data_IF_248439612745
#
_entry.id   IF_248439612745
#
_cell.length_a   1.000
_cell.length_b   1.000
_cell.length_c   1.000
_cell.angle_alpha   90.00
_cell.angle_beta   90.00
_cell.angle_gamma   90.00
#
_symmetry.space_group_name_H-M   'P 1'
#
loop_
_entity.id
_entity.type
_entity.pdbx_description
1 polymer ?
#
# COMPACT_ATOMS: atom_id res chain seq x y z
N UNK A 1 23.34 21.01 -1.04
CA UNK A 1 23.23 19.72 -1.93
C UNK A 1 23.22 18.57 -1.94
N UNK A 2 22.57 17.68 -2.56
CA UNK A 2 22.23 16.02 -2.21
C UNK A 2 24.03 15.77 -2.79
N UNK A 3 24.38 14.74 -2.08
CA UNK A 3 25.50 13.41 -2.79
C UNK A 3 25.32 13.23 -3.74
N UNK A 4 26.30 13.44 -4.59
CA UNK A 4 25.93 12.75 -5.96
C UNK A 4 26.46 10.66 -5.37
N UNK A 5 25.43 9.93 -6.15
CA UNK A 5 25.56 8.31 -5.52
C UNK A 5 25.53 7.57 -6.88
N UNK A 6 26.54 6.82 -6.85
CA UNK A 6 26.90 5.28 -7.94
C UNK A 6 26.85 4.05 -7.20
N UNK A 7 25.86 3.83 -8.01
CA UNK A 7 25.40 2.12 -7.53
C UNK A 7 25.78 1.22 -8.81
N UNK A 8 26.79 0.06 -8.71
CA UNK A 8 27.15 -0.65 -9.47
C UNK A 8 27.05 -2.36 -9.08
N UNK A 9 26.84 -2.67 -10.50
CA UNK A 9 26.60 -4.34 -10.34
C UNK A 9 25.34 -4.77 -9.68
N UNK A 10 24.59 -4.12 -9.79
CA UNK A 10 23.20 -4.77 -9.25
C UNK A 10 22.68 -5.56 -10.56
N UNK A 11 21.99 -6.73 -10.13
CA UNK A 11 21.22 -6.97 -10.41
C UNK A 11 19.97 -6.42 -10.48
N UNK A 12 18.65 -6.37 -11.47
CA UNK A 12 18.10 -4.98 -10.98
C UNK A 12 16.45 -5.82 -12.48
N UNK A 13 15.01 -5.08 -11.55
CA UNK A 13 14.38 -5.68 -12.32
C UNK A 13 13.08 -4.05 -11.93
N UNK A 14 12.42 -3.91 -13.48
CA UNK A 14 11.28 -2.80 -13.32
C UNK A 14 10.20 -3.66 -14.03
N UNK A 15 9.41 -2.94 -14.35
CA UNK A 15 7.99 -2.69 -14.79
C UNK A 15 8.24 -3.62 -16.23
N UNK A 16 9.43 -3.56 -17.21
CA UNK A 16 9.47 -3.66 -18.48
C UNK A 16 10.76 -5.51 -18.74
N UNK A 17 10.92 -5.09 -17.43
CA UNK A 17 12.45 -6.85 -17.46
C UNK A 17 12.77 -6.70 -16.54
N UNK A 18 14.10 -7.80 -16.63
CA UNK A 18 14.96 -8.24 -15.76
C UNK A 18 16.27 -8.00 -16.31
N UNK A 19 17.12 -6.97 -15.62
CA UNK A 19 17.95 -6.97 -15.85
C UNK A 19 19.63 -7.55 -15.09
N UNK A 20 20.12 -8.21 -16.02
CA UNK A 20 21.52 -9.57 -15.58
C UNK A 20 22.38 -8.31 -14.72
N UNK A 21 23.08 -7.04 -15.05
CA UNK A 21 23.44 -6.21 -14.39
C UNK A 21 23.33 -4.79 -15.25
N UNK A 22 23.02 -4.03 -14.01
CA UNK A 22 22.84 -2.82 -14.00
C UNK A 22 23.62 -1.27 -13.03
N UNK A 23 23.89 -0.67 -13.80
CA UNK A 23 24.60 0.48 -13.02
C UNK A 23 23.72 1.84 -12.95
N UNK A 24 23.54 2.53 -11.75
CA UNK A 24 23.14 3.73 -11.82
C UNK A 24 23.72 4.78 -11.52
N UNK A 25 23.67 5.86 -12.05
CA UNK A 25 24.43 7.35 -11.44
C UNK A 25 23.21 8.02 -10.97
N UNK A 26 23.05 8.91 -9.99
CA UNK A 26 22.47 9.63 -9.11
C UNK A 26 22.76 10.98 -8.72
N UNK A 27 22.56 12.48 -9.73
CA UNK A 27 22.76 13.55 -9.02
C UNK A 27 21.21 14.35 -9.10
N UNK A 28 21.55 15.10 -8.10
CA UNK A 28 20.47 16.14 -7.52
C UNK A 28 19.13 15.12 -7.03
N UNK A 29 19.17 13.93 -6.86
CA UNK A 29 17.97 13.40 -6.42
C UNK A 29 17.27 12.69 -7.99
N UNK A 30 18.11 12.71 -8.49
CA UNK A 30 17.66 12.32 -10.28
C UNK A 30 18.52 10.56 -10.45
N UNK A 31 17.60 10.11 -11.83
CA UNK A 31 18.58 9.37 -12.22
C UNK A 31 19.18 10.09 -13.22
N UNK A 32 20.36 9.70 -13.48
CA UNK A 32 21.49 10.70 -14.76
C UNK A 32 22.22 9.66 -15.36
N UNK A 33 22.17 8.11 -15.03
CA UNK A 33 22.98 7.13 -16.09
C UNK A 33 21.98 5.83 -15.54
N UNK A 34 21.63 5.32 -16.51
CA UNK A 34 21.20 3.51 -16.46
C UNK A 34 21.82 2.79 -17.19
N UNK A 35 22.87 2.43 -17.13
CA UNK A 35 23.54 0.96 -18.03
C UNK A 35 23.95 -0.10 -17.59
N UNK A 36 24.42 -1.02 -18.28
CA UNK A 36 25.60 -1.83 -17.61
C UNK A 36 26.75 -1.97 -17.08
N UNK A 37 27.19 -0.86 -18.06
CA UNK A 37 28.67 0.10 -17.35
C UNK A 37 28.39 1.15 -16.44
N UNK A 38 29.55 0.84 -15.29
CA UNK A 38 29.31 2.23 -14.72
C UNK A 38 29.56 3.36 -14.91
N UNK A 39 28.98 4.79 -14.49
CA UNK A 39 28.95 5.58 -15.15
C UNK A 39 30.98 5.98 -14.53
N UNK A 40 31.43 7.11 -15.38
CA UNK A 40 32.52 7.51 -15.25
C UNK A 40 32.63 8.60 -13.89
N UNK A 41 33.51 8.95 -13.63
CA UNK A 41 34.04 10.54 -13.10
C UNK A 41 33.77 10.21 -11.25
N UNK A 42 33.54 11.53 -10.80
CA UNK A 42 33.74 11.42 -9.11
C UNK A 42 32.64 11.22 -8.99
N UNK A 43 32.05 10.40 -7.94
CA UNK A 43 31.05 10.69 -6.83
C UNK A 43 31.60 10.42 -5.57
N UNK A 44 30.32 10.84 -4.70
CA UNK A 44 30.45 11.03 -3.19
C UNK A 44 30.23 10.11 -2.64
N UNK A 45 29.41 9.19 -3.32
CA UNK A 45 28.88 8.30 -2.46
C UNK A 45 29.09 6.56 -3.66
N UNK A 46 29.60 5.76 -2.95
CA UNK A 46 29.79 4.26 -4.10
C UNK A 46 29.17 3.28 -3.59
N UNK A 47 28.30 2.84 -4.33
CA UNK A 47 27.65 1.61 -3.49
C UNK A 47 27.96 0.33 -4.77
N UNK A 48 28.80 -0.73 -4.43
CA UNK A 48 28.63 -2.05 -4.90
C UNK A 48 27.58 -2.89 -4.59
N UNK A 49 26.45 -2.79 -5.77
CA UNK A 49 25.36 -3.79 -5.31
C UNK A 49 25.53 -5.36 -5.87
N UNK A 50 26.60 -5.68 -5.91
CA UNK A 50 27.15 -6.77 -6.29
C UNK A 50 26.10 -8.28 -5.19
N UNK A 51 25.23 -8.96 -5.89
CA UNK A 51 24.34 -9.94 -5.25
C UNK A 51 23.06 -9.70 -4.67
N UNK A 52 22.83 -8.17 -4.84
CA UNK A 52 21.85 -7.54 -4.73
C UNK A 52 20.78 -7.24 -5.89
N UNK A 53 19.62 -7.23 -5.19
CA UNK A 53 18.39 -6.90 -6.68
C UNK A 53 17.82 -5.64 -6.32
N UNK A 54 18.35 -4.48 -7.19
CA UNK A 54 17.89 -3.13 -7.51
C UNK A 54 16.26 -2.83 -8.05
N UNK A 55 15.87 -2.47 -7.35
CA UNK A 55 13.96 -2.19 -8.11
C UNK A 55 13.49 -0.61 -7.41
N UNK A 56 12.52 -0.27 -8.35
CA UNK A 56 12.16 1.13 -8.35
C UNK A 56 11.40 0.88 -7.18
N UNK A 57 11.75 1.90 -5.83
CA UNK A 57 10.84 1.77 -4.34
C UNK A 57 9.01 1.47 -4.34
N UNK A 58 8.61 1.15 -3.61
CA UNK A 58 7.34 1.18 -3.23
C UNK A 58 6.48 2.42 -3.01
N UNK A 59 5.38 1.89 -4.01
CA UNK A 59 4.40 3.35 -3.70
C UNK A 59 2.76 2.34 -3.07
N UNK A 60 2.99 2.79 -1.73
CA UNK A 60 1.64 2.47 -0.86
C UNK A 60 0.33 3.01 -1.17
N UNK A 61 -0.60 2.19 -1.38
CA UNK A 61 -1.73 3.00 -1.57
C UNK A 61 -3.01 3.30 -0.61
N UNK A 62 -2.60 2.64 0.35
CA UNK A 62 -3.12 2.42 2.05
C UNK A 62 -2.42 2.55 3.20
N UNK A 63 -2.14 3.89 3.63
CA UNK A 63 -1.31 4.21 5.14
C UNK A 63 -1.94 4.75 5.91
N UNK A 64 -2.41 4.07 6.83
CA UNK A 64 -2.60 5.04 8.32
C UNK A 64 -1.65 5.70 8.94
N UNK A 65 -1.03 7.34 8.73
CA UNK A 65 0.01 7.88 9.90
C UNK A 65 -0.55 8.25 10.77
N UNK A 66 -1.84 7.86 11.27
CA UNK A 66 -2.54 8.23 12.67
C UNK A 66 -2.60 9.15 13.07
N UNK A 67 -1.68 10.60 11.97
CA UNK A 67 -1.68 11.79 12.45
C UNK A 67 -2.76 12.74 11.29
N UNK A 68 -3.49 13.40 11.36
CA UNK A 68 -4.16 13.99 12.88
C UNK A 68 -4.97 13.05 13.60
N UNK A 69 -4.76 12.89 14.71
CA UNK A 69 -5.94 12.38 15.48
C UNK A 69 -5.44 11.71 16.80
N UNK A 70 -4.77 10.10 16.14
CA UNK A 70 -4.81 9.14 16.99
C UNK A 70 -3.07 8.76 17.14
N UNK A 71 -2.35 10.21 17.57
CA UNK A 71 -1.17 9.96 17.52
C UNK A 71 -0.22 9.22 18.97
N UNK A 72 -0.72 8.48 19.67
CA UNK A 72 -0.89 7.40 20.95
C UNK A 72 -0.39 6.90 19.92
N UNK A 73 -0.64 5.94 18.77
CA UNK A 73 -0.45 4.68 18.17
C UNK A 73 0.83 5.02 17.13
N UNK A 74 1.00 6.10 16.10
CA UNK A 74 2.11 6.68 15.69
C UNK A 74 1.81 8.21 15.12
N UNK A 75 2.65 8.80 14.54
CA UNK A 75 2.62 10.31 14.27
C UNK A 75 3.56 10.05 12.49
N UNK A 76 2.97 11.23 11.97
CA UNK A 76 3.76 11.34 10.84
C UNK A 76 4.61 11.03 10.22
N UNK A 77 5.63 12.08 11.42
CA UNK A 77 6.96 12.09 11.26
C UNK A 77 7.60 10.32 11.30
N UNK A 78 6.77 9.31 12.63
CA UNK A 78 7.08 8.20 13.10
C UNK A 78 7.27 7.42 11.65
N UNK A 79 6.37 7.50 10.72
CA UNK A 79 5.84 6.37 9.37
C UNK A 79 6.60 7.21 8.00
N UNK A 80 6.94 8.11 8.33
CA UNK A 80 7.55 8.73 6.89
C UNK A 80 8.88 8.44 7.35
N UNK A 81 9.36 8.14 8.69
CA UNK A 81 11.17 7.75 8.39
C UNK A 81 10.95 6.42 8.33
N UNK A 82 9.79 5.09 8.76
CA UNK A 82 9.64 3.91 8.72
C UNK A 82 9.46 3.92 6.89
N UNK A 83 8.41 4.41 6.52
CA UNK A 83 8.35 4.49 4.88
C UNK A 83 9.73 4.30 4.04
N UNK A 84 10.76 5.40 4.50
CA UNK A 84 12.09 5.91 4.08
C UNK A 84 12.78 4.90 4.12
N UNK A 85 13.16 4.41 5.40
CA UNK A 85 14.03 2.91 5.67
C UNK A 85 13.28 1.91 5.00
N UNK A 86 12.25 1.54 5.10
CA UNK A 86 11.54 0.36 4.44
C UNK A 86 11.51 0.51 2.55
N UNK A 87 11.88 1.96 1.97
CA UNK A 87 11.79 1.33 0.77
C UNK A 87 10.42 1.79 0.25
N UNK A 88 10.13 2.52 0.83
CA UNK A 88 8.66 3.51 0.39
C UNK A 88 8.73 4.61 -0.09
N UNK A 89 9.01 4.91 -1.12
CA UNK A 89 8.51 6.62 -2.06
C UNK A 89 7.44 7.47 -1.52
N UNK A 90 6.46 6.44 -1.43
CA UNK A 90 5.12 7.66 -1.15
C UNK A 90 4.41 6.45 -0.89
N UNK A 91 3.07 7.04 0.01
CA UNK A 91 2.22 6.96 0.60
C UNK A 91 0.89 7.53 0.50
N UNK A 92 0.28 6.68 0.34
CA UNK A 92 -1.72 7.36 0.17
C UNK A 92 -1.94 7.26 1.44
N UNK A 93 -2.89 8.39 1.97
CA UNK A 93 -3.38 9.12 3.64
C UNK A 93 -4.89 8.83 3.04
N UNK A 94 -5.80 7.92 3.33
CA UNK A 94 -7.06 7.96 3.61
C UNK A 94 -7.38 9.18 4.61
N UNK A 95 -8.84 9.45 4.28
CA UNK A 95 -9.39 10.67 5.04
C UNK A 95 -9.87 10.28 5.91
N UNK A 96 -9.87 8.95 6.77
CA UNK A 96 -10.29 8.44 8.01
C UNK A 96 -9.26 8.79 9.07
N UNK A 97 -8.95 10.17 9.14
CA UNK A 97 -8.15 10.90 10.23
C UNK A 97 -8.78 11.63 11.18
N UNK A 98 -9.19 12.34 12.24
CA UNK A 98 -9.48 13.03 13.48
C UNK A 98 -8.53 14.21 13.60
N UNK A 99 -9.68 15.55 12.83
CA UNK A 99 -10.67 15.65 11.93
C UNK A 99 -10.61 14.58 10.34
N UNK A 100 -11.56 14.21 10.37
CA UNK A 100 -11.43 13.68 8.67
C UNK A 100 -11.05 14.93 7.83
N UNK A 101 -10.69 14.25 6.84
CA UNK A 101 -10.38 15.36 5.37
C UNK A 101 -11.41 15.65 4.36
N UNK A 102 -11.89 16.47 5.14
CA UNK A 102 -13.26 16.51 4.36
C UNK A 102 -13.75 17.92 3.96
N UNK A 103 -12.30 19.04 4.03
CA UNK A 103 -12.11 20.40 4.22
C UNK A 103 -10.96 20.40 3.83
N UNK A 104 -10.58 21.74 3.22
CA UNK A 104 -9.59 22.34 3.05
C UNK A 104 -8.22 22.39 3.64
N UNK A 105 -8.58 23.19 5.21
CA UNK A 105 -8.07 23.53 5.97
C UNK A 105 -7.10 21.94 6.86
N UNK A 106 -8.19 20.81 6.73
CA UNK A 106 -7.27 19.75 7.17
C UNK A 106 -6.02 19.20 5.77
N UNK A 107 -6.11 19.23 5.08
CA UNK A 107 -5.00 19.08 3.74
C UNK A 107 -4.49 20.16 3.84
N UNK A 108 -4.50 21.25 4.35
CA UNK A 108 -3.17 22.11 4.63
C UNK A 108 -2.74 21.80 5.61
N UNK A 109 -3.19 21.59 6.80
CA UNK A 109 -2.63 21.43 8.17
C UNK A 109 -1.68 19.59 7.61
N UNK A 110 -2.34 18.52 7.44
CA UNK A 110 -1.32 17.68 7.05
C UNK A 110 -0.13 18.17 6.43
N UNK A 111 -0.21 19.10 5.08
CA UNK A 111 0.89 19.32 3.58
C UNK A 111 1.88 19.95 5.25
N UNK A 112 1.34 20.80 5.85
CA UNK A 112 2.23 21.60 6.88
C UNK A 112 3.11 20.64 7.45
N UNK A 113 2.80 19.98 7.90
CA UNK A 113 3.08 18.77 9.15
C UNK A 113 4.01 18.44 8.25
N UNK A 114 3.72 17.61 7.01
CA UNK A 114 4.43 16.60 6.57
C UNK A 114 5.90 17.49 5.97
N UNK A 115 5.49 18.43 5.14
CA UNK A 115 7.24 19.43 5.33
C UNK A 115 7.64 19.88 6.34
N UNK A 116 7.10 19.81 7.71
CA UNK A 116 8.05 19.89 8.37
C UNK A 116 9.06 18.88 8.98
N UNK A 117 8.48 17.69 8.52
CA UNK A 117 9.73 16.46 8.56
C UNK A 117 10.71 16.35 8.20
N UNK A 118 10.68 16.91 7.19
CA UNK A 118 11.74 17.05 6.29
C UNK A 118 12.31 15.47 5.39
N UNK A 119 11.20 14.75 5.24
CA UNK A 119 10.97 13.44 4.70
C UNK A 119 10.97 13.92 3.47
N UNK A 120 12.07 12.59 2.63
CA UNK A 120 11.76 12.61 0.48
C UNK A 120 10.66 11.83 0.59
N UNK A 121 9.73 10.93 1.45
CA UNK A 121 8.71 10.82 1.09
C UNK A 121 7.30 11.30 0.60
N UNK A 122 6.73 11.44 -0.17
CA UNK A 122 5.62 11.74 -0.66
C UNK A 122 4.84 11.52 0.06
N UNK A 123 3.86 11.78 0.40
CA UNK A 123 2.50 11.57 0.77
C UNK A 123 1.48 12.37 -0.24
N UNK A 124 0.57 11.17 -0.50
CA UNK A 124 -0.85 11.45 -1.73
C UNK A 124 -1.69 11.87 -0.28
N UNK A 125 -2.65 12.57 -0.22
CA UNK A 125 -3.64 12.92 0.53
C UNK A 125 -5.30 12.78 -0.72
N UNK A 126 -6.15 11.76 0.39
CA UNK A 126 -7.17 11.53 -0.20
C UNK A 126 -8.35 12.51 0.45
N UNK A 127 -9.21 13.15 -0.42
CA UNK A 127 -10.29 13.87 0.48
C UNK A 127 -11.65 12.91 0.79
N UNK A 128 -12.15 12.84 1.90
CA UNK A 128 -13.50 12.53 1.89
C UNK A 128 -14.68 12.82 1.23
N UNK A 129 -15.27 11.37 0.46
CA UNK A 129 -16.41 11.72 -0.40
C UNK A 129 -17.80 12.31 0.38
N UNK A 130 -17.82 12.53 1.89
CA UNK A 130 -18.98 12.86 2.27
C UNK A 130 -18.45 13.09 3.84
N UNK A 131 -19.11 14.39 4.03
CA UNK A 131 -18.75 15.14 5.23
C UNK A 131 -18.81 14.21 6.38
N UNK A 132 -17.58 14.14 7.38
CA UNK A 132 -17.28 13.40 8.28
C UNK A 132 -17.24 12.25 8.29
N UNK A 133 -17.48 11.48 6.92
CA UNK A 133 -17.55 10.25 5.99
C UNK A 133 -18.77 9.68 6.19
N UNK A 134 -19.89 10.37 7.09
CA UNK A 134 -20.72 9.95 7.48
C UNK A 134 -22.05 9.19 6.36
N UNK A 135 -21.63 8.97 5.15
CA UNK A 135 -22.48 8.62 3.81
C UNK A 135 -24.02 8.95 3.66
N UNK A 136 -24.20 10.67 4.12
CA UNK A 136 -25.35 11.55 4.11
C UNK A 136 -24.80 12.42 2.80
N UNK A 137 -24.19 13.80 3.64
CA UNK A 137 -23.72 14.71 2.48
C UNK A 137 -22.23 14.53 2.00
N UNK A 138 -22.04 15.28 0.74
CA UNK A 138 -21.28 15.02 0.09
C UNK A 138 -20.26 16.33 0.23
N UNK A 139 -19.41 15.81 0.63
CA UNK A 139 -18.02 16.56 0.59
C UNK A 139 -17.71 17.82 -0.60
N UNK A 140 -16.86 18.99 -0.47
CA UNK A 140 -17.05 19.86 -1.35
C UNK A 140 -15.41 19.23 -2.11
N UNK A 141 -15.38 18.35 -2.75
CA UNK A 141 -14.49 17.57 -3.81
C UNK A 141 -13.80 18.70 -4.69
N UNK A 142 -14.37 19.69 -5.35
CA UNK A 142 -13.86 20.51 -5.68
C UNK A 142 -12.65 21.51 -5.18
N UNK A 143 -13.16 21.29 -3.87
CA UNK A 143 -12.33 22.47 -2.93
C UNK A 143 -11.06 21.44 -2.41
N UNK A 144 -11.32 20.45 -2.02
CA UNK A 144 -10.21 19.21 -1.43
C UNK A 144 -9.28 19.25 -2.57
N UNK A 145 -9.73 19.23 -3.90
CA UNK A 145 -8.67 18.78 -5.08
C UNK A 145 -7.72 19.87 -5.33
N UNK A 146 -8.66 21.44 -5.06
CA UNK A 146 -7.59 22.50 -5.40
C UNK A 146 -6.65 22.62 -4.07
N UNK A 147 -6.74 22.16 -2.83
CA UNK A 147 -5.81 21.93 -1.52
C UNK A 147 -4.81 20.90 -1.62
N UNK A 148 -5.20 19.79 -2.84
CA UNK A 148 -4.26 19.38 -2.94
C UNK A 148 -4.22 17.67 -2.78
N UNK A 149 -5.54 17.77 -2.42
CA UNK A 149 -6.07 15.72 -2.74
C UNK A 149 -5.95 15.13 -4.23
N UNK A 150 -5.04 14.68 -3.90
CA UNK A 150 -5.48 13.78 -5.49
C UNK A 150 -6.08 12.62 -6.05
N UNK A 151 -7.42 12.62 -5.06
CA UNK A 151 -8.25 11.35 -5.32
C UNK A 151 -9.29 11.57 -3.98
N UNK A 152 -10.03 11.16 -3.93
CA UNK A 152 -11.56 10.95 -3.03
C UNK A 152 -11.75 9.46 -2.72
N UNK A 153 -11.94 9.26 -1.19
CA UNK A 153 -11.93 8.00 -0.53
C UNK A 153 -13.10 8.35 0.40
N UNK A 154 -14.16 6.79 0.09
CA UNK A 154 -15.09 6.50 1.29
C UNK A 154 -14.19 5.49 2.26
N UNK A 155 -14.07 5.77 3.27
CA UNK A 155 -13.80 4.16 4.48
C UNK A 155 -15.28 4.25 5.09
N UNK A 156 -14.93 3.14 6.19
CA UNK A 156 -15.87 2.90 6.21
C UNK A 156 -16.87 2.15 5.54
N UNK A 157 -18.23 1.97 6.34
CA UNK A 157 -19.72 1.59 5.57
C UNK A 157 -20.27 2.23 5.81
N UNK A 158 -20.50 3.65 6.00
CA UNK A 158 -21.69 5.01 6.06
C UNK A 158 -22.31 4.88 4.85
N UNK A 159 -21.85 4.94 3.95
CA UNK A 159 -22.59 5.38 2.12
C UNK A 159 -23.08 4.13 2.01
N UNK A 160 -24.62 4.33 2.31
CA UNK A 160 -25.38 2.87 1.79
C UNK A 160 -26.75 3.72 0.70
N UNK A 161 -26.64 5.10 0.47
CA UNK A 161 -27.53 5.37 -0.19
C UNK A 161 -27.13 5.24 -1.41
N UNK A 162 -27.89 4.90 -2.39
CA UNK A 162 -27.20 4.56 -3.63
C UNK A 162 -26.98 5.36 -4.43
N UNK A 163 -28.43 6.52 -4.60
CA UNK A 163 -28.71 8.23 -4.99
C UNK A 163 -27.59 9.03 -4.86
N UNK A 164 -26.70 8.90 -2.96
CA UNK A 164 -25.49 9.32 -2.89
C UNK A 164 -24.25 9.05 -3.56
N UNK A 165 -24.42 7.52 -3.92
CA UNK A 165 -23.36 7.12 -4.40
C UNK A 165 -22.89 7.33 -5.58
N UNK A 166 -24.19 7.62 -6.19
CA UNK A 166 -24.05 8.06 -8.06
C UNK A 166 -23.78 9.50 -8.05
N UNK A 167 -24.30 10.47 -7.11
CA UNK A 167 -23.58 11.70 -7.15
C UNK A 167 -22.16 12.07 -6.79
N UNK A 168 -21.90 11.01 -5.60
CA UNK A 168 -20.27 10.94 -5.33
C UNK A 168 -19.47 10.71 -6.37
N UNK A 169 -20.16 9.60 -7.41
CA UNK A 169 -19.22 9.24 -8.85
C UNK A 169 -19.42 10.54 -9.78
N UNK A 170 -20.89 11.02 -10.07
CA UNK A 170 -20.50 12.44 -10.95
C UNK A 170 -19.77 13.37 -10.66
N UNK A 171 -20.23 13.32 -9.43
CA UNK A 171 -19.20 14.62 -8.94
C UNK A 171 -17.44 14.63 -9.09
N UNK A 172 -16.95 13.36 -8.40
CA UNK A 172 -15.95 13.15 -8.45
C UNK A 172 -15.10 12.98 -10.25
N UNK A 173 -15.93 12.16 -11.31
CA UNK A 173 -15.61 12.56 -12.34
C UNK A 173 -15.71 13.75 -12.79
N UNK A 174 -16.66 14.79 -12.81
CA UNK A 174 -16.53 15.94 -13.29
C UNK A 174 -15.25 17.32 -12.81
N UNK A 175 -14.61 16.38 -11.64
CA UNK A 175 -13.00 17.21 -11.14
C UNK A 175 -11.98 15.89 -11.77
N UNK A 176 -12.09 15.01 -12.23
CA UNK A 176 -11.49 13.56 -13.06
C UNK A 176 -10.38 13.00 -11.99
N UNK A 177 -10.76 13.16 -10.77
CA UNK A 177 -10.68 12.54 -9.60
C UNK A 177 -11.01 11.09 -9.70
N UNK A 178 -9.84 9.88 -9.08
CA UNK A 178 -10.22 8.89 -8.71
C UNK A 178 -10.77 9.28 -7.75
N UNK A 179 -12.32 7.63 -7.15
CA UNK A 179 -12.28 7.69 -6.03
C UNK A 179 -12.15 6.07 -5.39
N UNK A 180 -11.44 6.36 -4.61
CA UNK A 180 -11.69 4.90 -3.89
C UNK A 180 -12.11 4.48 -2.81
N UNK A 181 -12.38 3.29 -3.12
CA UNK A 181 -13.31 2.72 -1.98
C UNK A 181 -13.12 1.38 -1.66
N UNK A 182 -13.50 0.81 -0.38
CA UNK A 182 -13.16 -0.25 0.96
C UNK A 182 -14.81 -0.75 0.11
N UNK A 183 -14.94 -1.92 -0.69
CA UNK A 183 -16.26 -2.64 -0.82
C UNK A 183 -16.52 -3.36 0.74
N UNK A 184 -17.71 -2.38 1.05
CA UNK A 184 -18.23 -3.27 2.10
C UNK A 184 -20.07 -2.99 2.22
N UNK A 185 -20.55 -4.11 2.70
CA UNK A 185 -21.89 -3.78 3.07
C UNK A 185 -22.31 -4.16 4.09
N UNK A 186 -22.39 -3.12 5.09
CA UNK A 186 -22.18 -2.66 6.30
C UNK A 186 -23.92 -3.95 7.01
N UNK A 187 -24.65 -3.90 6.39
CA UNK A 187 -25.81 -4.90 6.71
C UNK A 187 -25.37 -6.54 7.04
N UNK A 188 -24.77 -6.68 5.73
CA UNK A 188 -24.51 -7.97 5.84
C UNK A 188 -23.19 -8.24 6.80
N UNK A 189 -22.13 -7.20 6.54
CA UNK A 189 -20.94 -7.34 7.31
C UNK A 189 -20.93 -6.84 8.95
N UNK A 190 -22.25 -6.56 9.46
CA UNK A 190 -22.68 -5.96 10.65
C UNK A 190 -21.18 -6.16 11.79
N UNK A 191 -20.96 -6.72 12.85
CA UNK A 191 -20.38 -6.70 13.97
C UNK A 191 -19.18 -7.60 13.67
N UNK A 192 -19.22 -7.96 12.86
CA UNK A 192 -18.14 -9.16 12.29
C UNK A 192 -17.02 -8.93 12.27
N UNK A 193 -16.12 -10.00 12.95
CA UNK A 193 -14.74 -10.12 12.80
C UNK A 193 -13.96 -10.69 12.26
N UNK A 194 -14.64 -11.84 11.74
CA UNK A 194 -13.81 -13.29 11.17
C UNK A 194 -14.10 -13.75 9.30
N UNK A 195 -13.66 -14.13 8.93
CA UNK A 195 -14.42 -14.79 7.88
C UNK A 195 -15.63 -15.80 7.77
N UNK A 196 -16.70 -15.58 7.70
CA UNK A 196 -17.76 -16.79 7.43
C UNK A 196 -17.07 -18.37 7.38
N UNK A 197 -17.22 -19.00 8.15
CA UNK A 197 -16.66 -20.51 7.86
C UNK A 197 -16.57 -21.27 8.91
N UNK A 198 -15.70 -22.27 9.41
CA UNK A 198 -15.38 -23.11 10.07
C UNK A 198 -14.55 -22.52 11.21
N UNK A 199 -13.36 -21.65 11.13
CA UNK A 199 -13.10 -20.91 11.67
C UNK A 199 -13.51 -20.34 12.66
N UNK A 200 -14.31 -19.49 12.06
CA UNK A 200 -14.98 -18.76 12.95
C UNK A 200 -16.35 -19.23 13.57
N UNK A 201 -17.44 -20.39 13.36
CA UNK A 201 -17.81 -21.02 14.52
C UNK A 201 -17.19 -21.71 15.07
N UNK A 202 -16.05 -22.27 14.83
CA UNK A 202 -15.12 -23.09 16.40
C UNK A 202 -15.22 -22.26 16.56
N UNK A 203 -14.72 -20.77 16.70
CA UNK A 203 -13.87 -19.73 17.91
C UNK A 203 -15.32 -18.78 18.43
N UNK A 204 -16.12 -19.23 18.17
CA UNK A 204 -17.63 -18.18 18.24
C UNK A 204 -17.32 -17.15 18.16
N UNK A 205 -16.90 -16.92 16.67
CA UNK A 205 -16.41 -15.07 16.57
C UNK A 205 -17.28 -14.69 15.84
N UNK A 206 -17.71 -13.42 16.05
CA UNK A 206 -18.75 -13.04 14.76
C UNK A 206 -18.85 -13.19 13.41
N UNK A 207 -18.92 -13.37 12.52
CA UNK A 207 -18.85 -13.49 10.72
C UNK A 207 -18.79 -12.41 9.65
N UNK A 208 -18.42 -12.27 8.94
CA UNK A 208 -18.41 -11.21 7.82
C UNK A 208 -17.99 -12.66 6.58
N UNK A 209 -19.89 -12.36 5.96
CA UNK A 209 -19.71 -13.20 4.81
C UNK A 209 -18.90 -12.67 3.59
N UNK A 210 -18.30 -13.55 2.74
CA UNK A 210 -18.08 -12.92 1.21
C UNK A 210 -19.09 -12.20 0.90
N UNK A 211 -20.29 -12.39 0.81
CA UNK A 211 -21.70 -11.42 0.52
C UNK A 211 -21.41 -9.88 0.82
N UNK A 212 -20.59 -9.42 1.55
CA UNK A 212 -20.62 -7.95 2.12
C UNK A 212 -19.78 -7.71 1.15
N UNK A 213 -18.31 -7.91 0.89
CA UNK A 213 -17.52 -7.95 -0.33
C UNK A 213 -18.45 -7.24 -1.79
N UNK A 214 -19.01 -8.52 -1.81
CA UNK A 214 -19.24 -8.99 -3.50
C UNK A 214 -20.48 -8.10 -4.34
N UNK A 215 -21.38 -7.71 -2.56
CA UNK A 215 -22.79 -7.08 -2.87
C UNK A 215 -22.30 -5.55 -3.04
N UNK A 216 -21.31 -5.12 -2.23
CA UNK A 216 -21.15 -3.95 -2.22
C UNK A 216 -20.00 -3.79 -3.60
N UNK A 217 -19.47 -4.28 -4.19
CA UNK A 217 -18.96 -4.36 -5.40
C UNK A 217 -19.29 -4.36 -6.22
N UNK A 218 -21.24 -5.03 -6.25
CA UNK A 218 -22.08 -5.16 -7.40
C UNK A 218 -22.82 -3.81 -7.89
N UNK A 219 -23.04 -3.05 -6.44
CA UNK A 219 -23.77 -2.19 -6.77
C UNK A 219 -22.75 -0.89 -6.91
N UNK A 220 -21.13 -0.81 -6.50
CA UNK A 220 -20.60 0.49 -7.15
C UNK A 220 -20.02 0.08 -8.71
N UNK A 221 -20.16 -1.27 -9.38
CA UNK A 221 -19.49 -1.36 -10.52
C UNK A 221 -20.93 -0.91 -11.47
N UNK A 222 -22.06 -1.22 -10.90
CA UNK A 222 -23.41 -0.96 -11.73
C UNK A 222 -23.33 0.67 -11.90
N UNK A 223 -22.54 1.43 -10.81
CA UNK A 223 -23.14 2.81 -11.08
C UNK A 223 -21.65 3.63 -11.53
N UNK A 224 -20.63 2.49 -11.91
CA UNK A 224 -19.10 2.92 -12.50
C UNK A 224 -19.78 2.85 -14.18
N UNK A 225 -21.01 1.98 -14.40
CA UNK A 225 -21.08 1.73 -15.60
C UNK A 225 -22.13 2.49 -16.29
N UNK A 226 -22.73 3.43 -15.01
CA UNK A 226 -23.70 4.62 -15.66
C UNK A 226 -23.08 5.55 -15.68
N UNK A 227 -21.62 5.79 -15.00
CA UNK A 227 -21.27 6.90 -14.68
C UNK A 227 -20.11 7.60 -15.46
N UNK A 228 -19.27 6.16 -15.79
CA UNK A 228 -17.70 6.56 -16.60
C UNK A 228 -16.96 7.44 -15.55
N UNK A 229 -17.05 7.20 -14.01
CA UNK A 229 -16.32 7.26 -12.96
C UNK A 229 -15.38 6.27 -12.81
N UNK A 230 -13.78 6.80 -12.73
CA UNK A 230 -12.95 6.01 -12.72
C UNK A 230 -13.24 5.55 -10.93
N UNK A 231 -13.25 4.48 -10.82
CA UNK A 231 -12.83 3.68 -9.19
C UNK A 231 -12.62 2.71 -8.72
N UNK A 232 -11.27 2.99 -7.74
CA UNK A 232 -10.38 1.86 -7.52
C UNK A 232 -11.17 1.38 -6.33
N UNK A 233 -11.01 -0.18 -6.46
CA UNK A 233 -11.69 -0.48 -5.37
C UNK A 233 -10.43 -1.80 -4.66
N UNK A 234 -10.20 -0.86 -3.02
CA UNK A 234 -8.99 -1.06 -2.26
C UNK A 234 -9.03 -1.96 -1.20
N UNK A 235 -8.21 -2.98 -1.12
CA UNK A 235 -8.34 -4.13 -0.44
C UNK A 235 -9.40 -5.30 -0.29
N UNK A 236 -9.29 -5.60 -1.65
CA UNK A 236 -10.33 -7.23 -1.56
C UNK A 236 -9.89 -7.63 -0.82
N UNK A 237 -10.28 -8.91 -0.20
CA UNK A 237 -10.67 -9.93 0.27
C UNK A 237 -10.68 -10.90 -0.09
N UNK A 238 -11.75 -11.01 -1.03
CA UNK A 238 -12.69 -11.90 -1.61
C UNK A 238 -12.09 -12.80 -2.99
N UNK A 239 -11.69 -14.05 -3.25
CA UNK A 239 -11.77 -14.17 -4.34
C UNK A 239 -13.16 -14.09 -5.58
N UNK A 240 -13.98 -13.68 -5.62
CA UNK A 240 -15.06 -13.82 -6.17
C UNK A 240 -15.11 -12.18 -6.12
N UNK A 241 -14.88 -11.20 -5.54
CA UNK A 241 -15.03 -9.52 -5.11
C UNK A 241 -13.71 -9.22 -6.57
N UNK A 242 -12.80 -10.39 -6.29
CA UNK A 242 -11.50 -10.16 -7.32
C UNK A 242 -12.28 -10.47 -8.72
N UNK A 243 -12.43 -11.52 -9.14
CA UNK A 243 -13.06 -11.54 -10.57
C UNK A 243 -14.25 -10.90 -10.96
N UNK A 244 -14.94 -10.06 -9.84
CA UNK A 244 -16.13 -9.11 -10.37
C UNK A 244 -15.38 -8.30 -11.24
N UNK A 245 -14.21 -7.78 -10.58
CA UNK A 245 -13.82 -6.13 -10.81
C UNK A 245 -13.20 -7.03 -11.78
N UNK A 246 -12.18 -7.40 -12.05
CA UNK A 246 -11.16 -8.36 -13.37
C UNK A 246 -12.00 -8.14 -14.81
N UNK A 247 -13.36 -8.85 -14.29
CA UNK A 247 -13.93 -9.13 -15.72
C UNK A 247 -14.72 -7.14 -15.32
N UNK A 248 -15.24 -6.54 -15.16
CA UNK A 248 -15.50 -5.19 -15.30
C UNK A 248 -14.43 -4.41 -15.70
N UNK A 249 -13.35 -4.14 -15.86
CA UNK A 249 -12.62 -3.90 -16.39
C UNK A 249 -11.82 -4.70 -17.50
N UNK A 250 -12.07 -5.93 -18.15
CA UNK A 250 -11.71 -6.66 -19.32
C UNK A 250 -13.02 -6.28 -20.52
N UNK A 251 -14.36 -5.77 -19.58
CA UNK A 251 -15.54 -5.03 -20.03
C UNK A 251 -15.14 -3.61 -20.39
N UNK A 252 -14.27 -2.60 -20.14
CA UNK A 252 -13.79 -1.66 -20.27
C UNK A 252 -14.10 -0.83 -19.16
N UNK A 253 -15.04 -1.25 -18.30
CA UNK A 253 -15.12 -0.23 -17.07
C UNK A 253 -13.99 0.44 -16.81
N UNK A 254 -13.69 2.06 -16.28
CA UNK A 254 -12.67 2.07 -15.49
C UNK A 254 -12.52 2.17 -14.22
N UNK A 255 -12.01 1.15 -13.68
CA UNK A 255 -11.93 0.38 -12.71
C UNK A 255 -10.42 -0.30 -12.66
N UNK A 256 -10.24 -0.86 -11.06
CA UNK A 256 -9.21 -0.76 -10.78
C UNK A 256 -9.12 -1.63 -9.22
N UNK A 257 -7.88 -2.31 -8.91
CA UNK A 257 -8.13 -2.86 -7.48
C UNK A 257 -6.75 -3.27 -6.80
N UNK A 258 -6.75 -3.02 -5.62
CA UNK A 258 -5.32 -3.40 -4.99
C UNK A 258 -5.93 -5.24 -4.14
N UNK A 259 -5.10 -5.54 -3.27
CA UNK A 259 -4.79 -6.55 -2.46
C UNK A 259 -3.91 -6.44 -1.33
N UNK A 260 -4.34 -6.64 -0.46
CA UNK A 260 -3.38 -6.29 0.86
C UNK A 260 -2.18 -7.36 0.96
N UNK A 261 -0.86 -7.19 0.82
CA UNK A 261 -0.21 -8.48 1.10
C UNK A 261 -0.39 -9.92 2.22
N UNK A 262 -1.13 -9.49 3.01
CA UNK A 262 -1.09 -10.47 4.30
C UNK A 262 -2.27 -11.21 3.76
N UNK A 263 -3.43 -10.72 2.60
CA UNK A 263 -4.62 -11.39 2.05
C UNK A 263 -4.06 -12.77 1.27
N UNK A 264 -2.62 -12.21 0.57
CA UNK A 264 -1.84 -13.32 -0.27
C UNK A 264 -1.48 -14.63 0.18
N UNK A 265 -0.91 -13.96 1.41
CA UNK A 265 0.11 -14.95 2.25
C UNK A 265 -0.75 -15.84 3.73
N UNK A 266 -1.67 -15.42 4.14
CA UNK A 266 -2.15 -15.65 5.23
C UNK A 266 -3.76 -16.13 5.11
N UNK A 267 -4.36 -17.00 5.76
CA UNK A 267 -5.80 -17.16 5.72
C UNK A 267 -6.73 -17.21 6.99
N UNK A 268 -7.65 -17.35 7.05
CA UNK A 268 -8.20 -17.43 8.69
C UNK A 268 -7.52 -18.33 9.00
N UNK A 269 -6.87 -19.44 8.75
CA UNK A 269 -6.07 -20.07 10.08
C UNK A 269 -5.53 -19.05 11.21
N UNK A 270 -5.13 -18.50 10.48
CA UNK A 270 -4.24 -17.17 11.49
C UNK A 270 -5.15 -16.74 12.39
N UNK A 271 -5.98 -17.07 12.56
CA UNK A 271 -6.91 -16.51 13.44
C UNK A 271 -6.54 -17.68 14.90
N UNK A 272 -6.09 -19.14 14.92
CA UNK A 272 -6.23 -19.96 15.59
C UNK A 272 -5.26 -19.23 17.22
N UNK A 273 -6.14 -19.56 18.17
CA UNK A 273 -5.84 -19.10 19.12
C UNK A 273 -6.30 -17.56 19.73
N UNK A 274 -6.83 -16.98 19.04
CA UNK A 274 -7.32 -15.83 19.16
C UNK A 274 -6.08 -15.42 19.20
N UNK A 275 -5.36 -15.09 18.14
CA UNK A 275 -4.08 -14.05 18.04
C UNK A 275 -4.68 -12.82 17.52
N UNK A 276 -5.10 -11.71 18.21
CA UNK A 276 -5.05 -10.69 18.06
C UNK A 276 -4.85 -9.82 16.64
N UNK A 277 -2.89 -10.16 16.54
CA UNK A 277 -2.89 -9.80 15.50
C UNK A 277 -2.56 -9.86 14.28
N UNK A 278 -3.79 -11.20 13.96
CA UNK A 278 -4.55 -11.56 13.03
C UNK A 278 -5.53 -10.84 12.53
N UNK A 279 -6.26 -9.76 13.46
CA UNK A 279 -7.71 -9.33 13.27
C UNK A 279 -7.29 -7.66 12.41
N UNK A 280 -8.02 -8.09 11.22
CA UNK A 280 -7.52 -7.28 9.97
C UNK A 280 -8.90 -7.19 9.39
N UNK A 281 -9.09 -5.66 8.86
CA UNK A 281 -10.34 -5.36 7.96
C UNK A 281 -9.91 -5.13 6.63
N UNK A 282 -10.31 -5.95 5.27
CA UNK A 282 -11.38 -7.05 6.14
C UNK A 282 -10.83 -7.81 6.24
N UNK A 283 -11.53 -9.18 6.78
CA UNK A 283 -10.64 -10.08 7.13
C UNK A 283 -9.89 -10.98 6.82
N UNK A 284 -9.15 -11.70 7.14
CA UNK A 284 -8.05 -12.99 6.43
C UNK A 284 -9.36 -13.85 5.90
N UNK A 285 -9.72 -14.79 4.51
CA UNK A 285 -10.48 -15.11 4.23
C UNK A 285 -9.52 -16.81 4.34
N UNK A 286 -10.50 -17.75 3.11
CA UNK A 286 -10.65 -18.78 3.07
C UNK A 286 -8.95 -19.30 2.41
N UNK A 287 -8.51 -20.19 2.25
CA UNK A 287 -7.66 -20.87 1.11
C UNK A 287 -8.21 -20.90 -0.24
N UNK A 288 -9.00 -21.17 -0.26
CA UNK A 288 -10.09 -20.90 -2.17
C UNK A 288 -9.86 -19.57 -2.28
N UNK A 289 -10.28 -18.42 -1.37
CA UNK A 289 -10.35 -17.12 -1.97
C UNK A 289 -8.77 -16.56 -1.84
N UNK A 290 -7.74 -16.84 -0.96
CA UNK A 290 -6.22 -16.65 -1.29
C UNK A 290 -6.11 -17.02 -1.92
N UNK A 291 -6.35 -18.74 -2.70
CA UNK A 291 -5.56 -18.89 -3.90
C UNK A 291 -6.35 -18.26 -5.48
N UNK A 292 -7.54 -17.94 -5.19
CA UNK A 292 -8.13 -17.05 -6.20
C UNK A 292 -7.65 -15.39 -6.33
N UNK A 293 -7.10 -14.97 -5.31
CA UNK A 293 -6.65 -13.18 -5.20
C UNK A 293 -5.21 -13.95 -5.64
N UNK A 294 -4.47 -14.77 -5.68
CA UNK A 294 -3.13 -15.24 -6.45
C UNK A 294 -3.26 -15.37 -7.27
N UNK A 295 -4.01 -15.95 -8.26
CA UNK A 295 -4.27 -16.05 -9.46
C UNK A 295 -4.99 -14.47 -10.42
N UNK A 296 -5.49 -14.26 -9.56
CA UNK A 296 -6.14 -12.78 -10.14
C UNK A 296 -5.08 -12.20 -10.25
N UNK A 297 -4.29 -11.77 -9.19
CA UNK A 297 -2.56 -11.12 -9.42
C UNK A 297 -1.99 -11.21 -10.59
N UNK A 298 -1.89 -12.92 -10.82
CA UNK A 298 -1.01 -13.14 -11.81
C UNK A 298 -1.38 -13.40 -13.06
N UNK A 299 -2.86 -12.54 -13.13
CA UNK A 299 -3.21 -12.68 -14.74
C UNK A 299 -3.72 -11.09 -15.02
N UNK A 300 -3.04 -10.80 -14.22
CA UNK A 300 -3.35 -8.79 -14.04
C UNK A 300 -4.59 -8.80 -13.76
N UNK A 301 -6.04 -9.71 -13.16
CA UNK A 301 -7.05 -9.02 -12.89
C UNK A 301 -6.90 -7.77 -11.58
N UNK A 302 -6.14 -8.12 -10.43
CA UNK A 302 -5.55 -7.56 -9.68
C UNK A 302 -4.51 -6.46 -9.73
N UNK A 303 -4.60 -5.21 -9.81
CA UNK A 303 -3.56 -4.52 -10.39
C UNK A 303 -2.75 -3.89 -9.27
N UNK A 304 -2.78 -3.80 -8.23
CA UNK A 304 -1.55 -3.55 -7.45
C UNK A 304 -2.01 -4.59 -6.14
N UNK A 305 -0.36 -3.96 -5.13
CA UNK A 305 -0.46 -4.49 -4.10
C UNK A 305 -0.55 -3.53 -3.35
N UNK A 306 -1.20 -3.69 -2.01
CA UNK A 306 -0.40 -2.97 -0.51
C UNK A 306 -0.19 -3.58 0.45
N UNK A 307 0.63 -2.67 1.54
CA UNK A 307 0.71 -3.06 2.44
C UNK A 307 -0.38 -3.14 3.68
N UNK A 308 -1.11 -2.35 3.43
CA UNK A 308 -2.21 -1.96 4.24
C UNK A 308 -2.21 -1.37 5.83
N UNK A 309 -1.17 -0.28 5.52
CA UNK A 309 -0.15 -0.11 6.92
C UNK A 309 -1.27 0.38 7.78
N UNK A 310 -1.42 0.02 9.02
CA UNK A 310 -2.25 0.33 10.35
C UNK A 310 -1.68 0.08 11.86
N UNK A 311 -0.66 1.48 12.09
CA UNK A 311 -0.49 0.88 13.04
C UNK A 311 -0.62 1.09 14.34
N UNK A 312 -0.63 -0.16 15.27
CA UNK A 312 -1.56 0.28 16.78
C UNK A 312 -0.88 0.08 17.86
N UNK A 313 -1.09 0.49 18.90
CA UNK A 313 -0.54 0.42 20.00
C UNK A 313 -0.51 -0.68 21.09
N UNK A 314 0.14 -1.22 22.16
CA UNK A 314 -0.25 -2.68 22.52
C UNK A 314 -1.79 -3.01 22.53
N UNK A 315 -2.17 -1.92 23.87
CA UNK A 315 -3.48 -1.57 23.95
C UNK A 315 -4.68 -2.08 23.64
N UNK A 316 -4.53 -1.61 22.21
CA UNK A 316 -5.46 -1.54 21.12
C UNK A 316 -5.59 -3.28 20.47
N UNK A 317 -4.43 -4.38 20.82
CA UNK A 317 -4.10 -5.59 20.56
C UNK A 317 -4.64 -6.67 21.78
N UNK A 318 -4.37 -6.19 22.71
CA UNK A 318 -4.01 -6.43 24.35
C UNK A 318 -5.66 -6.59 25.02
N UNK A 319 -6.52 -7.33 23.99
CA UNK A 319 -8.39 -7.32 24.61
C UNK A 319 -8.46 -8.59 23.54
N UNK A 320 -9.84 -9.16 24.09
CA UNK A 320 -10.59 -10.59 23.69
C UNK A 320 -10.65 -9.80 22.40
N UNK A 321 -10.47 -11.15 20.82
CA UNK A 321 -10.00 -10.91 19.71
C UNK A 321 -11.36 -9.69 19.20
N UNK A 322 -12.35 -10.18 19.32
CA UNK A 322 -13.96 -9.15 18.87
C UNK A 322 -13.78 -8.21 19.11
N UNK A 323 -12.84 -7.63 20.45
CA UNK A 323 -12.62 -5.94 20.94
C UNK A 323 -11.15 -5.45 20.76
N UNK A 324 -10.60 -6.22 19.79
CA UNK A 324 -9.22 -5.33 19.74
C UNK A 324 -9.91 -4.90 18.37
N UNK A 325 -8.85 -3.94 18.11
CA UNK A 325 -8.94 -2.70 16.88
C UNK A 325 -8.23 -3.37 15.42
N UNK A 326 -9.15 -3.58 14.77
CA UNK A 326 -8.42 -4.08 13.19
C UNK A 326 -7.42 -3.63 12.53
N UNK A 327 -6.12 -4.60 11.74
CA UNK A 327 -5.11 -3.92 11.29
C UNK A 327 -4.03 -3.87 11.55
N UNK A 328 -3.28 -4.12 10.54
CA UNK A 328 -1.56 -4.58 10.98
C UNK A 328 -0.41 -3.87 10.42
N UNK A 329 0.75 -3.70 11.11
CA UNK A 329 1.68 -2.64 10.69
C UNK A 329 2.20 -3.91 9.90
N UNK A 330 2.34 -3.24 8.38
CA UNK A 330 2.86 -3.76 6.76
C UNK A 330 3.77 -3.30 6.76
N UNK A 331 4.33 -1.95 6.76
CA UNK A 331 5.43 -1.04 5.93
C UNK A 331 6.41 -2.10 5.98
N UNK A 332 7.24 -2.46 7.38
CA UNK A 332 8.18 -3.48 7.74
C UNK A 332 8.19 -4.14 7.30
N UNK A 333 7.39 -5.03 6.47
CA UNK A 333 7.36 -6.65 5.91
C UNK A 333 6.76 -6.10 4.81
N UNK A 334 6.51 -5.25 3.83
CA UNK A 334 6.01 -5.12 2.52
C UNK A 334 6.59 -5.69 1.50
N UNK A 335 8.06 -5.86 1.61
CA UNK A 335 9.15 -5.78 0.30
C UNK A 335 9.63 -7.99 1.08
N UNK A 336 9.39 -7.88 2.63
CA UNK A 336 10.29 -9.02 2.61
C UNK A 336 8.89 -10.65 2.25
N UNK A 337 7.51 -9.99 2.29
CA UNK A 337 6.23 -10.66 1.99
C UNK A 337 6.00 -10.35 0.65
N UNK A 338 6.87 -9.45 -0.43
CA UNK A 338 6.31 -9.55 -1.77
C UNK A 338 7.41 -10.67 -2.19
N UNK A 339 8.52 -10.77 -1.71
CA UNK A 339 9.85 -11.48 -1.77
C UNK A 339 9.30 -13.23 -2.19
N UNK A 340 8.28 -13.42 -1.12
CA UNK A 340 8.11 -14.37 -1.20
C UNK A 340 6.42 -14.66 -1.99
N UNK A 341 6.41 -13.85 -2.82
CA UNK A 341 5.78 -13.81 -3.81
C UNK A 341 6.34 -14.45 -4.81
N UNK A 342 7.50 -13.66 -5.12
CA UNK A 342 8.46 -14.33 -6.69
C UNK A 342 8.93 -15.86 -5.96
N UNK A 343 9.44 -15.88 -4.71
CA UNK A 343 10.12 -17.16 -4.62
C UNK A 343 9.21 -18.01 -4.48
N UNK A 344 7.84 -18.47 -4.92
CA UNK A 344 6.44 -19.34 -4.99
C UNK A 344 5.97 -19.20 -6.19
N UNK A 345 7.18 -18.62 -7.06
CA UNK A 345 6.27 -18.60 -8.74
C UNK A 345 4.60 -17.80 -8.15
N UNK A 346 4.52 -17.29 -7.72
CA UNK A 346 3.01 -16.98 -8.20
C UNK A 346 3.08 -15.37 -9.01
N UNK A 347 3.79 -14.57 -9.06
CA UNK A 347 4.14 -13.65 -9.65
C UNK A 347 5.53 -13.51 -10.53
N UNK A 348 6.15 -12.97 -11.40
CA UNK A 348 7.54 -12.58 -11.25
C UNK A 348 7.76 -11.30 -11.51
N UNK A 349 9.17 -10.95 -11.62
CA UNK A 349 9.26 -9.88 -11.03
C UNK A 349 8.40 -8.29 -11.89
N UNK A 350 9.05 -8.75 -13.21
CA UNK A 350 8.83 -7.37 -13.84
C UNK A 350 7.05 -7.38 -13.38
N UNK A 351 6.35 -8.38 -12.92
CA UNK A 351 5.17 -8.01 -12.45
C UNK A 351 5.06 -7.53 -11.17
N UNK A 352 5.54 -7.95 -10.44
CA UNK A 352 5.49 -7.29 -8.93
C UNK A 352 6.35 -5.78 -8.65
N UNK A 353 6.58 -5.62 -9.67
CA UNK A 353 7.64 -4.24 -10.29
C UNK A 353 5.94 -2.94 -10.54
N UNK A 354 5.14 -3.70 -11.55
CA UNK A 354 3.82 -3.27 -12.22
C UNK A 354 2.95 -3.28 -10.93
N UNK A 355 3.05 -4.25 -10.30
CA UNK A 355 2.02 -4.40 -9.06
C UNK A 355 2.45 -3.55 -7.75
N UNK A 356 3.52 -2.82 -7.29
CA UNK A 356 4.01 -2.20 -6.50
C UNK A 356 4.45 -0.72 -6.96
N UNK A 357 4.42 -0.34 -7.87
CA UNK A 357 5.12 0.51 -8.12
C UNK A 357 4.42 1.44 -9.60
N UNK A 358 4.20 1.04 -10.59
CA UNK A 358 3.68 1.43 -11.62
C UNK A 358 2.67 1.57 -11.80
N UNK A 359 1.64 0.48 -11.24
CA UNK A 359 0.02 0.60 -11.27
C UNK A 359 -0.17 1.55 -10.39
N UNK A 360 0.23 1.26 -9.22
CA UNK A 360 0.07 2.79 -7.66
C UNK A 360 0.00 3.87 -8.56
N UNK A 361 1.38 4.12 -9.12
CA UNK A 361 1.17 5.78 -9.86
C UNK A 361 0.03 6.22 -10.65
N UNK A 362 -0.19 4.82 -11.94
CA UNK A 362 -1.30 5.31 -12.73
C UNK A 362 -2.71 5.04 -11.66
N UNK A 363 -3.22 4.66 -10.64
CA UNK A 363 -4.01 4.68 -10.15
C UNK A 363 -4.45 5.92 -9.34
N UNK A 364 -3.15 6.55 -8.96
CA UNK A 364 -3.14 8.09 -8.62
C UNK A 364 -2.91 9.13 -9.34
N UNK A 365 -3.13 8.92 -10.41
CA UNK A 365 -2.85 9.78 -11.72
C UNK A 365 -1.52 10.27 -11.94
N UNK A 366 -0.37 9.57 -11.42
CA UNK A 366 0.78 9.93 -10.96
C UNK A 366 1.59 9.55 -12.66
N UNK A 367 2.85 10.07 -12.76
CA UNK A 367 3.71 9.47 -13.71
C UNK A 367 4.68 8.14 -13.11
N UNK A 368 4.24 7.15 -13.92
CA UNK A 368 5.40 6.14 -13.54
C UNK A 368 6.84 5.65 -14.24
N UNK A 369 7.73 6.13 -14.27
CA UNK A 369 9.35 6.52 -14.53
C UNK A 369 10.31 5.22 -14.15
N UNK A 370 10.16 4.66 -12.74
CA UNK A 370 10.95 3.58 -12.53
C UNK A 370 12.53 4.29 -12.85
N UNK A 371 13.05 3.30 -13.36
CA UNK A 371 14.73 3.17 -13.25
C UNK A 371 15.11 3.94 -14.53
N UNK A 372 14.06 5.04 -15.31
CA UNK A 372 14.43 5.84 -16.31
C UNK A 372 15.24 6.62 -15.89
N UNK A 373 16.27 7.25 -17.08
CA UNK A 373 16.80 8.40 -16.68
C UNK A 373 15.89 9.68 -16.33
N UNK A 374 16.26 10.75 -15.51
CA UNK A 374 15.62 11.73 -15.52
C UNK A 374 14.65 11.82 -14.37
N UNK A 375 14.21 10.16 -14.32
CA UNK A 375 13.48 9.76 -13.01
C UNK A 375 14.11 10.03 -11.86
N UNK A 376 13.09 10.42 -10.53
CA UNK A 376 13.33 10.96 -9.13
C UNK A 376 14.17 9.24 -8.77
N UNK A 377 15.05 9.51 -7.80
CA UNK A 377 16.07 8.32 -8.11
C UNK A 377 14.81 7.67 -6.60
N UNK A 378 14.19 6.88 -6.59
CA UNK A 378 13.15 6.23 -6.07
C UNK A 378 13.46 4.96 -6.10
N UNK A 379 14.48 4.25 -5.72
CA UNK A 379 14.59 2.86 -5.48
C UNK A 379 15.16 2.00 -4.24
N UNK A 380 15.50 0.93 -4.61
CA UNK A 380 15.42 -0.10 -3.28
C UNK A 380 16.77 -1.11 -3.53
N UNK A 381 17.47 -1.26 -2.57
CA UNK A 381 18.57 -2.95 -3.18
C UNK A 381 18.10 -4.40 -1.96
N UNK A 382 17.78 -4.78 -2.33
CA UNK A 382 16.87 -6.18 -2.17
C UNK A 382 17.94 -7.14 -1.11
N UNK A 383 17.71 -7.80 -0.30
CA UNK A 383 19.02 -8.83 -0.53
C UNK A 383 18.19 -10.29 -0.44
N UNK A 384 17.81 -10.69 -1.48
CA UNK A 384 17.25 -12.30 -1.70
C UNK A 384 17.43 -13.25 -1.11
N UNK A 385 18.80 -13.47 -0.93
CA UNK A 385 19.23 -14.63 0.08
C UNK A 385 19.39 -14.79 1.21
N UNK A 386 18.85 -13.32 2.22
CA UNK A 386 18.83 -13.29 3.17
C UNK A 386 17.52 -14.26 3.47
N UNK A 387 17.52 -14.83 4.96
CA UNK A 387 16.04 -14.76 5.94
C UNK A 387 16.02 -14.17 7.13
N UNK A 388 14.71 -13.73 7.13
CA UNK A 388 14.71 -13.17 8.71
C UNK A 388 13.92 -13.80 9.33
N UNK A 389 13.17 -14.30 10.29
CA UNK A 389 12.95 -14.46 11.64
C UNK A 389 12.04 -12.55 11.73
N UNK A 390 11.01 -12.86 11.44
CA UNK A 390 9.98 -11.32 11.55
C UNK A 390 9.69 -10.57 13.47
N UNK A 391 11.18 -10.33 13.64
CA UNK A 391 10.48 -9.20 15.16
C UNK A 391 10.10 -7.97 14.75
N UNK A 392 8.89 -8.26 15.51
CA UNK A 392 8.28 -6.20 15.57
C UNK A 392 9.26 -5.08 16.22
N UNK A 393 10.21 -5.83 17.76
CA UNK A 393 10.70 -5.06 18.00
C UNK A 393 11.78 -4.47 17.12
N UNK A 394 12.02 -4.73 16.10
CA UNK A 394 13.01 -4.02 15.24
C UNK A 394 12.18 -3.15 14.05
N UNK A 395 10.89 -3.02 14.03
CA UNK A 395 10.04 -2.43 12.76
C UNK A 395 10.47 -0.84 13.41
N UNK A 396 10.88 -0.27 12.10
CA UNK A 396 11.12 0.88 11.91
C UNK A 396 9.43 2.12 12.40
N UNK A 397 8.54 1.37 11.89
CA UNK A 397 7.10 2.00 12.29
C UNK A 397 7.25 1.88 13.71
N UNK A 398 6.19 2.65 14.12
CA UNK A 398 5.77 2.72 16.01
C UNK A 398 5.21 1.52 16.18
N UNK A 399 3.83 1.23 15.05
CA UNK A 399 2.89 -0.39 15.00
C UNK A 399 4.20 -1.07 15.20
N UNK A 400 3.73 -2.64 16.26
CA UNK A 400 3.98 -3.65 16.58
C UNK A 400 3.30 -4.80 16.31
N UNK A 401 2.35 -4.59 15.89
CA UNK A 401 0.84 -5.39 15.39
C UNK A 401 1.26 -6.01 13.90
N UNK A 402 1.54 -7.39 13.92
CA UNK A 402 1.84 -7.88 12.83
C UNK A 402 1.59 -9.47 12.70
N UNK A 403 0.90 -10.19 11.76
CA UNK A 403 0.56 -11.32 12.44
C UNK A 403 1.37 -12.28 11.61
N UNK A 404 2.40 -11.12 11.71
CA UNK A 404 4.02 -12.41 11.24
C UNK A 404 5.03 -12.80 11.87
N UNK A 405 4.90 -11.79 12.99
CA UNK A 405 5.65 -12.22 13.90
C UNK A 405 6.40 -13.62 14.49
N UNK A 406 7.19 -14.16 14.40
CA UNK A 406 7.75 -15.21 14.38
C UNK A 406 8.03 -15.69 13.06
N UNK A 407 7.22 -15.27 12.05
CA UNK A 407 7.76 -16.16 10.88
C UNK A 407 8.49 -15.48 10.23
N UNK A 408 9.46 -16.49 9.52
CA UNK A 408 10.47 -16.74 8.31
C UNK A 408 10.12 -16.19 7.13
N UNK A 409 10.16 -15.11 6.38
CA UNK A 409 9.93 -14.34 5.53
C UNK A 409 11.20 -14.21 4.60
N UNK A 410 11.39 -14.53 2.93
CA UNK A 410 12.23 -13.88 2.23
C UNK A 410 12.76 -12.53 2.11
N UNK A 411 14.24 -12.77 1.97
CA UNK A 411 14.70 -11.37 1.47
C UNK A 411 14.44 -10.33 2.63
N UNK A 412 15.03 -9.42 2.32
CA UNK A 412 15.36 -7.87 3.42
C UNK A 412 15.77 -6.83 2.67
N UNK A 413 15.55 -5.84 2.82
CA UNK A 413 15.78 -4.23 2.33
C UNK A 413 17.22 -4.17 2.97
N UNK A 414 18.42 -4.01 1.69
CA UNK A 414 19.41 -4.03 2.61
C UNK A 414 19.99 -2.38 2.20
N UNK A 415 19.21 -1.61 1.58
CA UNK A 415 19.59 -0.06 1.23
C UNK A 415 17.99 0.22 0.98
N UNK A 416 17.73 1.68 1.56
CA UNK A 416 16.58 2.28 0.39
C UNK A 416 17.36 3.77 0.03
N UNK A 417 16.93 4.40 -1.22
CA UNK A 417 17.17 5.86 -1.49
C UNK A 417 15.98 5.92 -2.01
N UNK A 418 15.43 6.78 -1.22
CA UNK A 418 14.04 7.91 -1.62
C UNK A 418 14.98 9.53 -2.14
N UNK A 419 14.37 9.63 -2.96
CA UNK A 419 14.91 11.10 -3.74
C UNK A 419 16.26 11.41 -4.02
N UNK A 420 17.41 10.57 -3.97
CA UNK A 420 18.72 10.38 -3.91
C UNK A 420 19.09 10.58 -2.24
N UNK A 421 18.08 10.48 -1.48
CA UNK A 421 18.47 10.40 -0.07
C UNK A 421 18.99 8.75 0.72
N UNK A 422 19.64 8.20 1.41
CA UNK A 422 20.18 7.07 1.92
C UNK A 422 20.63 7.43 3.38
N UNK A 423 19.65 6.84 4.08
CA UNK A 423 20.03 6.29 5.33
C UNK A 423 21.26 5.96 5.80
N UNK A 424 22.06 6.85 6.68
CA UNK A 424 23.68 6.29 7.55
C UNK A 424 24.05 5.51 8.07
N UNK A 425 23.33 5.07 8.27
CA UNK A 425 23.37 3.20 9.10
C UNK A 425 23.42 2.18 7.86
N UNK A 426 22.07 2.09 7.21
CA UNK A 426 22.52 1.56 5.62
C UNK A 426 23.73 1.66 4.84
N UNK A 427 24.08 2.81 4.94
CA UNK A 427 25.27 3.21 3.70
C UNK A 427 26.41 2.52 4.19
N UNK A 428 26.76 2.59 5.48
CA UNK A 428 27.76 2.11 6.27
C UNK A 428 28.18 0.70 5.96
N UNK A 429 27.05 -0.16 5.80
CA UNK A 429 27.20 -1.75 5.21
C UNK A 429 27.44 -1.92 4.18
N UNK A 430 27.10 -1.02 2.97
CA UNK A 430 27.60 -1.21 1.93
C UNK A 430 28.50 -0.70 0.50
N UNK A 431 29.07 0.40 1.29
CA UNK A 431 29.96 1.76 0.75
C UNK A 431 31.40 1.08 0.25
N UNK A 432 31.62 0.65 -0.64
CA UNK A 432 33.07 0.85 -1.18
C UNK A 432 33.93 1.55 -0.21
N UNK A 433 34.78 1.16 0.59
CA UNK A 433 35.94 1.65 0.94
C UNK A 433 37.03 1.85 0.03
N UNK A 434 37.12 3.16 -0.32
CA UNK A 434 38.35 3.78 -1.31
C UNK A 434 39.71 3.38 -0.55
#
# INVERSE_FOLDING_TARGET
>A
MSASIRIIHARAIDAHGEYERLSLGIREGRIVHADATPPDGLWDIDIDAEGLLLAPAWIELAARLREPGATHKADIASELRAAARCGVAAVTLPPDTRPVVDRPAVVDWIRTRVHGTGSPVQVHILGAATVNLAGTEISEMGALANAGCIGIAQCGDALRDTAVMRRVLEYAASFDLPLHVQPVDAALAGEGCAHEGAMATRMGLPPVPVAAETCAVGQWLSLVEATGARVHFGRLSSGRGAEMVAQARAAGLPVSADVALHQLLLTDAALRGFDTAAHVQPPLRSEADRATLCAQLAQGGISALCCDHQPHEYDAKNAPFDLSEAGASGMDTAWSMALSLLDASIIDGPQLIRACHSQPLEILGQPAQGLAIGARADLVLLDRAQRTVVDPRFFASRGRNTPLAGKTTGGSVALSCIAGVIEQEALDAHRLHR
#
